data_IF_615801344868
#
_entry.id   IF_615801344868
#
_cell.length_a   1.000
_cell.length_b   1.000
_cell.length_c   1.000
_cell.angle_alpha   90.00
_cell.angle_beta   90.00
_cell.angle_gamma   90.00
#
_symmetry.space_group_name_H-M   'P 1'
#
loop_
_entity.id
_entity.type
_entity.pdbx_description
1 polymer ?
#
# COMPACT_ATOMS: atom_id res chain seq x y z
N UNK A 1 -30.56 25.91 9.38
CA UNK A 1 -29.20 25.60 9.77
C UNK A 1 -29.13 24.19 8.86
N UNK A 2 -28.70 23.84 7.66
CA UNK A 2 -28.91 22.99 7.02
C UNK A 2 -27.07 21.99 6.80
N UNK A 3 -27.27 20.74 8.16
CA UNK A 3 -26.79 20.47 7.98
C UNK A 3 -26.02 19.02 6.73
N UNK A 4 -25.19 19.56 6.43
CA UNK A 4 -24.61 19.40 4.95
C UNK A 4 -23.58 17.78 5.86
N UNK A 5 -23.88 16.93 5.46
CA UNK A 5 -23.27 15.69 5.78
C UNK A 5 -22.57 14.75 4.64
N UNK A 6 -20.99 14.90 4.72
CA UNK A 6 -20.28 14.32 3.56
C UNK A 6 -20.23 13.46 3.59
N UNK A 7 -21.20 12.26 3.02
CA UNK A 7 -20.89 11.16 2.83
C UNK A 7 -19.66 10.56 2.20
N UNK A 8 -18.63 10.49 2.66
CA UNK A 8 -17.29 9.60 2.56
C UNK A 8 -17.72 7.90 1.94
N UNK A 9 -17.86 8.08 1.10
CA UNK A 9 -17.43 6.43 0.39
C UNK A 9 -16.07 5.95 0.55
N UNK A 10 -16.43 4.62 0.77
CA UNK A 10 -15.05 3.98 1.30
C UNK A 10 -14.89 2.94 0.19
N UNK A 11 -14.16 2.78 -0.40
CA UNK A 11 -14.05 1.52 -1.47
C UNK A 11 -13.18 0.68 -1.18
N UNK A 12 -13.22 -0.38 -0.42
CA UNK A 12 -11.98 -1.52 -0.06
C UNK A 12 -11.88 -2.32 -0.87
N UNK A 13 -10.69 -2.62 -1.99
CA UNK A 13 -10.32 -3.80 -2.09
C UNK A 13 -9.55 -5.00 -1.58
N UNK A 14 -10.15 -6.00 -1.54
CA UNK A 14 -9.78 -7.13 -1.00
C UNK A 14 -8.94 -8.23 -1.80
N UNK A 15 -7.75 -8.23 -1.35
CA UNK A 15 -6.85 -9.44 -2.39
C UNK A 15 -7.12 -10.74 -1.92
N UNK A 16 -7.88 -11.56 -2.52
CA UNK A 16 -7.95 -13.42 -1.83
C UNK A 16 -6.58 -13.69 -2.00
N UNK A 17 -5.60 -13.55 -0.92
CA UNK A 17 -4.33 -14.54 -1.21
C UNK A 17 -5.10 -16.36 -1.22
N UNK A 18 -4.31 -17.27 -1.89
CA UNK A 18 -4.58 -18.55 -1.90
C UNK A 18 -4.18 -19.07 -0.81
N UNK A 19 -4.65 -20.30 -0.28
CA UNK A 19 -4.82 -20.87 0.97
C UNK A 19 -3.80 -21.45 1.66
N UNK A 20 -2.63 -20.08 2.12
CA UNK A 20 -2.23 -20.38 2.62
C UNK A 20 -1.84 -19.62 4.26
N UNK A 21 -2.03 -20.15 4.90
CA UNK A 21 -2.11 -19.73 6.48
C UNK A 21 -0.51 -19.32 6.54
N UNK A 22 -0.65 -18.03 6.01
CA UNK A 22 0.88 -17.09 7.23
C UNK A 22 1.16 -17.21 8.59
N UNK A 23 2.09 -18.45 8.85
CA UNK A 23 2.38 -19.09 9.91
C UNK A 23 3.28 -17.47 10.62
N UNK A 24 2.74 -16.73 10.65
CA UNK A 24 4.63 -15.45 11.26
C UNK A 24 4.64 -15.91 13.02
N UNK A 25 5.52 -16.97 12.88
CA UNK A 25 6.48 -17.36 13.96
C UNK A 25 7.40 -15.87 14.70
N UNK A 26 6.86 -15.40 15.50
CA UNK A 26 6.93 -14.19 16.11
C UNK A 26 8.76 -14.73 17.10
N UNK A 27 9.33 -14.93 16.71
CA UNK A 27 10.85 -14.64 16.98
C UNK A 27 11.02 -12.92 17.14
N UNK A 28 10.22 -11.86 17.68
CA UNK A 28 10.61 -10.65 17.51
C UNK A 28 11.71 -9.68 18.67
N UNK A 29 12.90 -10.89 18.74
CA UNK A 29 14.08 -10.56 19.56
C UNK A 29 15.44 -10.84 18.57
N UNK A 30 15.91 -9.92 18.58
CA UNK A 30 18.03 -9.77 18.35
C UNK A 30 18.30 -9.56 16.84
N UNK A 31 17.06 -9.11 15.91
CA UNK A 31 16.85 -8.48 14.55
C UNK A 31 17.88 -7.75 13.76
N UNK A 32 17.81 -6.87 15.39
CA UNK A 32 18.56 -5.20 14.89
C UNK A 32 19.88 -5.58 14.81
N UNK A 33 21.21 -6.86 14.83
CA UNK A 33 21.97 -6.71 14.26
C UNK A 33 22.61 -7.39 13.12
N UNK A 34 20.95 -8.01 12.75
CA UNK A 34 21.17 -9.08 11.00
C UNK A 34 21.04 -8.37 9.67
N UNK A 35 20.26 -7.03 9.87
CA UNK A 35 20.16 -6.22 8.82
C UNK A 35 21.69 -5.60 8.22
N UNK A 36 22.50 -5.43 9.17
CA UNK A 36 23.70 -4.94 8.40
C UNK A 36 25.12 -6.32 8.19
N UNK A 37 23.89 -7.34 8.42
CA UNK A 37 25.31 -8.39 7.79
C UNK A 37 24.75 -9.02 6.37
N UNK A 38 26.13 -9.16 5.65
CA UNK A 38 25.93 -9.73 4.27
C UNK A 38 24.76 -10.52 3.65
N UNK A 39 24.39 -11.55 4.64
CA UNK A 39 23.51 -12.73 4.82
C UNK A 39 21.86 -11.90 5.22
N UNK A 40 21.97 -11.34 5.89
CA UNK A 40 20.47 -10.54 6.15
C UNK A 40 20.53 -9.61 5.01
N UNK A 41 21.67 -9.14 4.46
CA UNK A 41 21.18 -7.85 3.17
C UNK A 41 20.78 -9.05 1.73
N UNK A 42 21.21 -10.27 1.82
CA UNK A 42 21.47 -10.74 0.71
C UNK A 42 19.42 -11.66 0.99
N UNK A 43 19.32 -11.74 2.33
CA UNK A 43 17.10 -11.76 2.44
C UNK A 43 16.77 -11.10 2.57
N UNK A 44 17.17 -9.85 2.66
CA UNK A 44 16.64 -8.98 2.65
C UNK A 44 16.31 -8.19 1.51
N UNK A 45 16.65 -8.67 0.44
CA UNK A 45 17.52 -8.15 -1.15
C UNK A 45 16.27 -9.62 -1.77
N UNK A 46 16.57 -10.85 -1.21
CA UNK A 46 15.20 -11.82 -1.75
C UNK A 46 13.91 -11.45 -1.64
N UNK A 47 13.40 -10.70 -0.57
CA UNK A 47 12.59 -10.62 0.09
C UNK A 47 11.56 -9.41 -0.77
N UNK A 48 12.73 -8.43 -0.77
CA UNK A 48 12.42 -7.21 -1.47
C UNK A 48 11.66 -7.28 -2.98
N UNK A 49 12.66 -8.15 -3.81
CA UNK A 49 12.47 -8.30 -5.24
C UNK A 49 11.22 -9.09 -5.18
N UNK A 50 11.09 -10.26 -4.26
CA UNK A 50 9.38 -10.90 -4.50
C UNK A 50 8.27 -9.78 -4.20
N UNK A 51 8.46 -9.22 -3.16
CA UNK A 51 7.70 -8.24 -2.66
C UNK A 51 7.44 -7.04 -3.80
N UNK A 52 8.46 -6.54 -4.73
CA UNK A 52 8.16 -5.68 -5.69
C UNK A 52 7.39 -5.95 -6.98
N UNK A 53 8.25 -7.74 -7.15
CA UNK A 53 7.28 -8.12 -8.40
C UNK A 53 5.80 -8.34 -8.23
N UNK A 54 5.68 -8.81 -6.92
CA UNK A 54 3.75 -8.98 -6.98
C UNK A 54 3.29 -7.61 -6.70
N UNK A 55 3.79 -6.29 -6.03
CA UNK A 55 3.59 -4.90 -6.47
C UNK A 55 3.27 -4.77 -7.53
N UNK A 56 4.33 -4.99 -8.41
CA UNK A 56 4.20 -4.15 -10.10
C UNK A 56 3.36 -4.95 -10.89
N UNK A 57 2.92 -6.66 -10.78
CA UNK A 57 2.02 -7.03 -11.21
C UNK A 57 0.26 -6.53 -11.18
N UNK A 58 -0.15 -6.29 -9.47
CA UNK A 58 -1.20 -5.25 -9.11
C UNK A 58 -1.01 -4.01 -9.14
N UNK A 59 -0.16 -3.27 -9.59
CA UNK A 59 -0.33 -2.08 -10.01
C UNK A 59 -0.05 -2.27 -11.66
N UNK A 60 0.28 -2.84 -12.45
CA UNK A 60 -0.22 -2.98 -13.78
C UNK A 60 -1.73 -3.67 -14.07
N UNK A 61 -2.02 -4.42 -13.28
CA UNK A 61 -3.76 -4.81 -13.42
C UNK A 61 -4.35 -3.43 -13.12
N UNK A 62 -4.50 -2.85 -12.03
CA UNK A 62 -5.22 -2.03 -11.96
C UNK A 62 -5.20 -0.25 -12.69
N UNK A 63 -3.87 0.38 -13.10
CA UNK A 63 -3.51 0.46 -14.24
C UNK A 63 -3.77 0.69 -15.10
N UNK A 64 -4.01 -0.51 -15.74
CA UNK A 64 -4.87 -1.03 -17.08
C UNK A 64 -6.47 -1.21 -17.27
N UNK A 65 -7.11 -1.35 -16.21
CA UNK A 65 -8.37 -1.65 -15.62
C UNK A 65 -9.32 -0.19 -16.12
N UNK A 66 -9.60 0.07 -17.36
CA UNK A 66 -9.76 1.45 -17.88
C UNK A 66 -11.55 1.87 -16.85
N UNK A 67 -12.11 0.44 -17.32
CA UNK A 67 -13.54 0.23 -17.22
C UNK A 67 -13.69 0.98 -15.57
N UNK A 68 -13.03 0.26 -14.60
CA UNK A 68 -13.33 0.78 -13.16
C UNK A 68 -12.24 2.06 -13.08
N UNK A 69 -11.30 2.43 -13.69
CA UNK A 69 -10.74 3.78 -13.68
C UNK A 69 -12.22 4.57 -13.94
N UNK A 70 -12.73 4.53 -15.51
CA UNK A 70 -13.53 5.11 -15.94
C UNK A 70 -14.52 5.23 -14.97
N UNK A 71 -15.12 4.35 -14.14
CA UNK A 71 -15.75 4.83 -12.98
C UNK A 71 -15.32 5.38 -11.73
N UNK A 72 -14.46 5.27 -11.28
CA UNK A 72 -13.70 6.11 -10.16
C UNK A 72 -13.37 7.57 -10.66
N UNK A 73 -13.46 7.85 -12.14
CA UNK A 73 -12.97 8.59 -12.02
C UNK A 73 -14.31 9.80 -12.65
N UNK A 74 -15.91 9.15 -12.47
CA UNK A 74 -17.02 9.76 -12.73
C UNK A 74 -17.49 9.93 -10.74
N UNK A 75 -16.98 9.53 -10.31
CA UNK A 75 -17.52 9.68 -8.59
C UNK A 75 -16.86 11.24 -8.20
N UNK A 76 -15.84 11.63 -9.05
CA UNK A 76 -15.00 13.09 -8.34
C UNK A 76 -14.64 12.87 -7.31
N UNK A 77 -13.51 12.43 -7.18
CA UNK A 77 -12.85 12.26 -5.62
C UNK A 77 -12.47 13.46 -5.51
N UNK A 78 -12.13 14.35 -4.44
CA UNK A 78 -11.22 15.34 -3.84
C UNK A 78 -9.88 15.52 -3.15
N UNK A 79 -9.82 13.69 -2.68
CA UNK A 79 -8.38 13.64 -2.06
C UNK A 79 -8.16 12.06 -2.05
N UNK A 80 -7.23 12.18 -2.56
CA UNK A 80 -6.40 10.72 -2.75
C UNK A 80 -5.27 10.17 -0.95
N UNK A 81 -5.48 9.04 -0.41
CA UNK A 81 -5.12 8.24 0.38
C UNK A 81 -4.24 7.07 0.39
N UNK A 82 -2.90 7.36 0.07
CA UNK A 82 -1.98 6.05 -0.04
C UNK A 82 -1.10 5.89 0.86
N UNK A 83 -0.66 4.44 1.10
CA UNK A 83 -0.27 4.13 2.03
C UNK A 83 1.20 3.77 1.34
N UNK A 84 2.52 4.52 2.49
CA UNK A 84 4.00 4.98 2.06
C UNK A 84 4.62 3.73 1.17
N UNK A 85 4.41 2.54 0.78
CA UNK A 85 5.38 1.60 0.46
C UNK A 85 4.23 0.68 -0.76
N UNK A 86 3.47 1.62 -1.34
CA UNK A 86 2.15 1.53 -1.90
C UNK A 86 2.16 2.36 -3.17
N UNK A 87 2.96 1.98 -4.22
CA UNK A 87 3.33 2.78 -5.43
C UNK A 87 2.67 2.94 -6.41
N UNK A 88 1.26 2.24 -6.81
CA UNK A 88 0.39 2.45 -7.61
C UNK A 88 -0.79 3.17 -7.33
N UNK A 89 -1.11 3.52 -5.85
CA UNK A 89 -1.99 4.63 -5.71
C UNK A 89 -1.86 5.95 -6.68
N UNK A 90 -0.38 6.44 -6.19
CA UNK A 90 -0.12 7.66 -7.06
C UNK A 90 -0.61 7.64 -8.47
N UNK A 91 -0.35 6.86 -9.01
CA UNK A 91 -0.75 6.68 -10.35
C UNK A 91 -1.64 6.67 -10.72
N UNK A 92 -2.70 5.75 -9.73
CA UNK A 92 -4.37 5.96 -10.36
C UNK A 92 -4.71 7.13 -9.76
N UNK A 93 -4.02 8.19 -8.30
CA UNK A 93 -4.56 9.41 -8.66
C UNK A 93 -4.33 10.28 -9.92
N UNK A 94 -3.41 10.10 -10.18
CA UNK A 94 -3.28 11.13 -11.67
C UNK A 94 -4.24 10.70 -12.60
N UNK A 95 -4.34 9.49 -12.50
CA UNK A 95 -5.21 9.14 -13.69
C UNK A 95 -7.15 9.90 -13.64
N UNK A 96 -6.80 9.68 -12.56
CA UNK A 96 -8.18 10.39 -11.86
C UNK A 96 -8.60 11.83 -11.73
N UNK A 97 -7.41 12.79 -11.95
CA UNK A 97 -6.97 13.65 -11.57
C UNK A 97 -6.99 14.37 -10.37
N UNK A 98 -6.92 13.59 -9.63
CA UNK A 98 -6.85 13.52 -7.91
C UNK A 98 -5.36 14.54 -6.98
N UNK A 99 -5.38 15.91 -7.24
CA UNK A 99 -4.50 16.79 -7.04
C UNK A 99 -3.89 16.57 -5.05
N UNK A 100 -4.89 16.38 -4.33
CA UNK A 100 -4.58 16.48 -3.28
C UNK A 100 -4.44 15.38 -2.76
N UNK A 101 -3.51 14.74 -1.67
CA UNK A 101 -2.75 13.66 -1.65
C UNK A 101 -2.37 13.49 0.10
N UNK A 102 -2.62 12.13 0.34
CA UNK A 102 -2.35 12.42 1.71
C UNK A 102 -1.32 11.17 2.04
N UNK A 103 0.11 10.94 2.34
CA UNK A 103 0.38 9.57 2.54
C UNK A 103 0.68 9.24 3.80
N UNK A 104 -0.06 7.95 4.17
CA UNK A 104 0.32 7.68 5.26
C UNK A 104 1.09 6.24 5.43
N UNK A 105 1.39 5.81 7.24
CA UNK A 105 2.12 4.91 7.03
C UNK A 105 2.00 4.53 8.59
N UNK A 106 1.81 3.40 8.79
CA UNK A 106 1.80 2.41 9.91
C UNK A 106 2.96 1.80 10.31
N UNK A 107 3.70 2.96 11.22
CA UNK A 107 4.93 2.56 11.80
C UNK A 107 4.21 1.68 12.96
N UNK A 108 5.13 0.60 13.40
CA UNK A 108 4.93 -0.04 14.41
C UNK A 108 6.08 0.46 15.58
N UNK A 109 4.95 1.38 16.81
CA UNK A 109 6.00 1.73 17.53
C UNK A 109 6.58 1.11 18.62
N UNK A 110 7.18 0.30 17.75
CA UNK A 110 8.77 -0.56 18.97
C UNK A 110 9.55 -0.06 18.77
N UNK A 111 9.91 0.94 19.68
CA UNK A 111 11.29 1.78 19.97
C UNK A 111 12.37 2.22 18.80
N UNK A 112 11.57 2.18 17.71
CA UNK A 112 12.79 1.87 16.49
C UNK A 112 12.96 2.71 15.09
N UNK A 113 11.81 3.34 14.30
CA UNK A 113 10.92 4.14 12.99
C UNK A 113 10.32 4.95 13.62
N UNK A 114 10.54 6.22 14.49
CA UNK A 114 9.97 7.26 14.22
C UNK A 114 10.71 8.22 14.07
N UNK A 115 11.26 9.30 13.54
CA UNK A 115 12.13 10.37 13.57
C UNK A 115 13.16 10.68 14.73
#
# INVERSE_FOLDING_TARGET
MKETGSHVKTVRYYFKAKNESLKVDGTLGSQQGLVWKNEGLKKMKEMLDEMFNLKYAVCKDVIHDEENLSKLKAENFDLGIAELFESCGYGVFELLGIKKIVVTHSGAVNGGFAW
#
